data_IF_716404602594
#
_entry.id   IF_716404602594
#
_cell.length_a   1.000
_cell.length_b   1.000
_cell.length_c   1.000
_cell.angle_alpha   90.00
_cell.angle_beta   90.00
_cell.angle_gamma   90.00
#
_symmetry.space_group_name_H-M   'P 1'
#
loop_
_entity.id
_entity.type
_entity.pdbx_description
1 polymer ?
#
# COMPACT_ATOMS: atom_id res chain seq x y z
N UNK A 1 16.06 -2.20 1.54
CA UNK A 1 15.33 -2.45 0.83
C UNK A 1 14.20 -1.88 1.39
N UNK A 2 14.17 -0.44 0.10
CA UNK A 2 12.94 0.28 0.99
C UNK A 2 11.36 0.15 0.25
N UNK A 3 11.10 -1.23 -0.34
CA UNK A 3 9.92 -1.44 -0.52
C UNK A 3 9.56 -2.89 0.35
N UNK A 4 10.52 -3.56 0.95
CA UNK A 4 10.18 -4.56 2.05
C UNK A 4 9.38 -4.00 3.06
N UNK A 5 9.36 -2.98 3.78
CA UNK A 5 9.29 -2.94 4.91
C UNK A 5 7.69 -2.27 4.46
N UNK A 6 7.68 -1.33 3.69
CA UNK A 6 6.16 -0.60 3.01
C UNK A 6 5.52 -2.25 2.82
N UNK A 7 5.88 -3.15 1.79
CA UNK A 7 4.96 -4.54 1.70
C UNK A 7 4.43 -5.07 2.99
N UNK A 8 5.56 -5.33 3.68
CA UNK A 8 4.55 -5.64 5.23
C UNK A 8 4.22 -4.83 5.84
N UNK A 9 4.64 -3.86 6.21
CA UNK A 9 3.29 -2.96 6.93
C UNK A 9 2.10 -2.99 5.97
N UNK A 10 2.07 -3.00 4.74
CA UNK A 10 0.59 -2.84 4.02
C UNK A 10 -0.21 -4.55 4.18
N UNK A 11 0.73 -5.44 4.15
CA UNK A 11 -0.02 -6.57 4.12
C UNK A 11 -0.09 -7.27 6.32
N UNK A 12 0.16 -6.94 6.68
CA UNK A 12 0.14 -6.54 8.24
C UNK A 12 -1.48 -6.08 8.23
N UNK A 13 -1.32 -4.51 8.17
CA UNK A 13 -2.78 -4.00 8.45
C UNK A 13 -3.84 -4.21 7.60
N UNK A 14 -3.76 -4.84 6.23
CA UNK A 14 -4.99 -6.00 5.34
C UNK A 14 -5.16 -6.86 6.38
N UNK A 15 -4.22 -7.77 7.07
CA UNK A 15 -4.72 -8.73 8.03
C UNK A 15 -5.35 -8.40 9.33
N UNK A 16 -4.39 -7.44 10.17
CA UNK A 16 -5.77 -6.70 10.98
C UNK A 16 -7.26 -6.47 10.50
N UNK A 17 -7.02 -6.62 9.63
CA UNK A 17 -8.75 -6.08 9.07
C UNK A 17 -9.53 -7.30 8.76
N UNK A 18 -8.76 -8.51 8.74
CA UNK A 18 -9.13 -9.88 7.98
C UNK A 18 -9.40 -9.91 6.52
N UNK A 19 -8.43 -9.01 6.07
CA UNK A 19 -8.71 -8.71 4.50
C UNK A 19 -7.61 -9.34 3.70
N UNK A 20 -7.55 -9.78 2.75
CA UNK A 20 -6.20 -9.93 1.40
C UNK A 20 -5.80 -9.33 0.75
N UNK A 21 -4.40 -8.86 -0.46
CA UNK A 21 -4.64 -8.69 -1.58
C UNK A 21 -6.27 -8.41 -2.37
N UNK A 22 -6.52 -9.98 -2.64
CA UNK A 22 -7.56 -10.65 -3.31
C UNK A 22 -8.98 -9.75 -2.84
N UNK A 23 -9.60 -9.99 -1.50
CA UNK A 23 -10.57 -9.32 -1.13
C UNK A 23 -10.54 -7.54 -0.85
N UNK A 24 -9.38 -7.05 -0.97
CA UNK A 24 -8.29 -5.70 -1.38
C UNK A 24 -9.80 -5.31 -2.69
N UNK A 25 -9.01 -6.17 -3.60
CA UNK A 25 -9.12 -5.93 -5.18
C UNK A 25 -10.43 -6.09 -5.36
N UNK A 26 -11.13 -6.71 -4.88
CA UNK A 26 -12.76 -6.91 -4.80
C UNK A 26 -13.56 -5.58 -4.36
N UNK A 27 -12.93 -5.40 -3.87
CA UNK A 27 -13.82 -3.76 -2.74
C UNK A 27 -13.29 -2.63 -3.51
N UNK A 28 -11.91 -2.32 -4.09
CA UNK A 28 -11.67 -1.47 -4.82
C UNK A 28 -11.97 -1.02 -6.21
N UNK A 29 -12.81 -2.68 -6.86
CA UNK A 29 -13.06 -2.77 -8.11
C UNK A 29 -11.78 -2.68 -8.77
N UNK A 30 -10.82 -3.46 -8.40
CA UNK A 30 -9.78 -3.53 -9.08
C UNK A 30 -8.79 -4.65 -9.52
N UNK A 31 -8.05 -4.77 -10.92
CA UNK A 31 -7.49 -5.79 -10.84
C UNK A 31 -6.63 -6.12 -9.96
N UNK A 32 -6.68 -7.39 -9.47
CA UNK A 32 -5.71 -8.07 -8.37
C UNK A 32 -4.07 -7.88 -8.43
N UNK A 33 -3.75 -7.68 -9.87
CA UNK A 33 -2.06 -7.84 -10.27
C UNK A 33 -2.28 -6.02 -10.28
N UNK A 34 -3.15 -5.26 -10.59
CA UNK A 34 -2.74 -3.89 -10.45
C UNK A 34 -2.84 -3.41 -8.82
N UNK A 35 -3.36 -3.94 -8.22
CA UNK A 35 -3.02 -4.19 -6.62
C UNK A 35 -2.12 -4.41 -5.84
N UNK A 36 -1.70 -5.20 -6.48
CA UNK A 36 -0.24 -6.20 -5.78
C UNK A 36 0.94 -5.51 -6.78
N UNK A 37 1.21 -5.06 -8.03
CA UNK A 37 1.83 -4.26 -8.25
C UNK A 37 1.89 -2.78 -7.58
N UNK A 38 1.06 -2.25 -6.91
CA UNK A 38 1.29 -0.95 -6.76
C UNK A 38 1.47 -1.27 -4.73
N UNK A 39 1.18 -2.47 -4.43
CA UNK A 39 1.80 -2.51 -2.96
C UNK A 39 3.12 -2.96 -2.74
N UNK A 40 3.34 -3.67 -3.89
CA UNK A 40 5.16 -4.57 -4.03
C UNK A 40 5.97 -3.53 -4.58
N UNK A 41 5.70 -2.35 -5.30
CA UNK A 41 6.32 -0.90 -5.55
C UNK A 41 6.90 -1.72 -7.19
N UNK A 42 6.42 -2.20 -7.85
CA UNK A 42 6.21 -2.55 -8.98
C UNK A 42 5.15 -1.57 -10.20
N UNK A 43 4.65 -0.69 -10.07
CA UNK A 43 4.00 0.24 -10.33
C UNK A 43 3.76 1.18 -8.89
N UNK A 44 3.59 2.62 -9.58
CA UNK A 44 2.56 3.61 -9.05
C UNK A 44 1.97 4.61 -9.49
N UNK A 45 0.85 3.94 -9.00
CA UNK A 45 -0.53 4.65 -9.75
C UNK A 45 -1.03 5.22 -8.53
N UNK A 46 -0.75 6.74 -8.69
CA UNK A 46 -1.31 7.73 -7.15
C UNK A 46 -2.47 7.47 -7.08
N UNK A 47 -3.83 7.31 -7.74
CA UNK A 47 -4.82 7.09 -7.82
C UNK A 47 -5.20 5.80 -6.17
N UNK A 48 -4.98 4.92 -7.17
CA UNK A 48 -4.45 3.69 -6.59
C UNK A 48 -4.47 3.26 -5.35
N UNK A 49 -2.77 3.81 -5.30
CA UNK A 49 -2.12 4.05 -3.74
C UNK A 49 -2.99 4.56 -2.78
N UNK A 50 -3.79 6.02 -3.44
CA UNK A 50 -4.64 6.53 -2.23
C UNK A 50 -6.01 5.93 -2.06
N UNK A 51 -6.46 5.22 -3.08
CA UNK A 51 -7.42 4.10 -2.32
C UNK A 51 -7.07 2.88 -1.40
N UNK A 52 -5.91 2.43 -1.71
CA UNK A 52 -5.74 1.84 -0.80
C UNK A 52 -5.12 1.78 0.78
N UNK A 53 -4.81 3.37 0.93
CA UNK A 53 -4.55 4.07 2.00
C UNK A 53 -5.98 4.31 2.47
N UNK A 54 -6.98 4.95 1.63
CA UNK A 54 -8.02 5.45 2.38
C UNK A 54 -8.52 3.93 2.96
N UNK A 55 -8.96 3.27 2.15
CA UNK A 55 -9.23 1.79 2.80
C UNK A 55 -8.67 1.48 4.21
N UNK A 56 -7.39 1.43 4.14
CA UNK A 56 -6.14 1.10 5.29
C UNK A 56 -6.60 2.28 6.23
N UNK A 57 -7.17 3.47 6.35
CA UNK A 57 -7.47 4.37 7.07
C UNK A 57 -5.80 5.10 7.56
N UNK A 58 -5.28 5.00 6.77
CA UNK A 58 -3.71 5.57 7.01
C UNK A 58 -3.52 6.37 6.04
N UNK A 59 -3.05 7.45 5.71
CA UNK A 59 -2.04 8.54 5.04
C UNK A 59 -1.25 7.85 4.24
N UNK A 60 -1.58 8.06 2.61
CA UNK A 60 -0.69 7.82 1.42
C UNK A 60 0.93 8.03 1.82
N UNK A 61 1.34 8.53 2.49
CA UNK A 61 2.84 8.60 2.79
C UNK A 61 3.29 8.07 3.69
N UNK A 62 2.47 7.55 5.03
CA UNK A 62 2.74 6.62 5.95
C UNK A 62 3.24 5.56 5.38
N UNK A 63 2.10 4.81 4.15
CA UNK A 63 2.30 3.58 3.78
C UNK A 63 3.52 3.65 2.38
N UNK A 64 3.40 4.67 1.68
CA UNK A 64 3.79 4.55 0.51
C UNK A 64 5.42 5.19 0.18
N UNK A 65 5.28 6.36 1.07
CA UNK A 65 6.54 7.06 1.61
C UNK A 65 7.32 6.82 2.39
N UNK A 66 8.06 5.63 2.75
CA UNK A 66 8.66 5.15 4.06
C UNK A 66 9.84 6.57 4.15
N UNK A 67 9.65 7.41 5.24
CA UNK A 67 10.12 7.97 6.22
C UNK A 67 11.38 9.26 4.77
N UNK A 68 11.01 10.41 4.07
CA UNK A 68 11.42 11.47 4.21
C UNK A 68 12.19 11.94 5.68
N UNK A 69 13.02 11.13 5.84
CA UNK A 69 13.92 11.70 6.93
C UNK A 69 14.50 13.48 6.81
N UNK A 70 13.93 14.46 7.22
CA UNK A 70 14.36 16.02 6.69
C UNK A 70 15.64 15.66 7.42
N UNK A 71 17.07 15.72 6.49
CA UNK A 71 18.36 15.88 6.94
C UNK A 71 19.35 14.79 7.63
N UNK A 72 19.48 14.19 6.26
CA UNK A 72 21.31 13.84 6.34
C UNK A 72 22.00 14.45 4.60
N UNK A 73 22.28 15.67 4.53
CA UNK A 73 23.39 16.10 4.47
C UNK A 73 24.56 16.12 5.04
#
# INVERSE_FOLDING_TARGET
MKNFEQTWRIKRLLAEKGETISSLSRKLDRPVGSVANNIYGYRANAKLRGEIASFLGHPVKELFEGEVQPGRR
#
